data_IF_838568943089
#
_entry.id   IF_838568943089
#
_cell.length_a   1.000
_cell.length_b   1.000
_cell.length_c   1.000
_cell.angle_alpha   90.00
_cell.angle_beta   90.00
_cell.angle_gamma   90.00
#
_symmetry.space_group_name_H-M   'P 1'
#
loop_
_entity.id
_entity.type
_entity.pdbx_description
1 polymer ?
#
# COMPACT_ATOMS: atom_id res chain seq x y z
N UNK A 1 24.08 -11.19 -30.75
CA UNK A 1 24.26 -10.37 -29.68
C UNK A 1 22.79 -9.87 -28.58
N UNK A 2 21.43 -9.49 -29.51
CA UNK A 2 20.71 -9.23 -28.92
C UNK A 2 19.81 -10.49 -28.04
N UNK A 3 19.97 -11.56 -28.50
CA UNK A 3 19.48 -12.85 -27.88
C UNK A 3 20.13 -13.40 -26.53
N UNK A 4 21.49 -12.45 -26.28
CA UNK A 4 22.15 -12.77 -25.28
C UNK A 4 21.58 -11.82 -23.97
N UNK A 5 21.50 -10.53 -24.33
CA UNK A 5 20.55 -9.80 -23.65
C UNK A 5 19.02 -9.70 -23.36
N UNK A 6 18.39 -10.23 -24.23
CA UNK A 6 17.21 -10.88 -23.34
C UNK A 6 17.00 -11.81 -22.91
N UNK A 7 17.84 -12.71 -22.91
CA UNK A 7 17.76 -14.13 -22.26
C UNK A 7 18.82 -13.74 -20.46
N UNK A 8 19.59 -12.73 -21.01
CA UNK A 8 19.85 -12.16 -19.07
C UNK A 8 18.76 -11.38 -18.53
N UNK A 9 18.06 -10.52 -19.14
CA UNK A 9 16.88 -9.90 -18.42
C UNK A 9 16.11 -10.53 -18.53
N UNK A 10 15.80 -11.77 -18.94
CA UNK A 10 14.13 -12.52 -18.41
C UNK A 10 15.13 -13.73 -17.52
N UNK A 11 16.30 -13.86 -17.54
CA UNK A 11 16.76 -14.67 -16.11
C UNK A 11 17.00 -13.87 -14.84
N UNK A 12 16.88 -12.41 -15.05
CA UNK A 12 16.87 -11.51 -14.10
C UNK A 12 15.87 -11.33 -13.61
N UNK A 13 14.90 -10.94 -14.54
CA UNK A 13 13.11 -11.36 -14.46
C UNK A 13 12.87 -12.13 -13.69
N UNK A 14 12.70 -13.41 -13.91
CA UNK A 14 12.95 -14.99 -13.17
C UNK A 14 13.20 -14.66 -11.49
N UNK A 15 14.69 -14.42 -11.34
CA UNK A 15 15.04 -14.14 -10.80
C UNK A 15 14.36 -13.39 -9.42
N UNK A 16 14.11 -11.59 -9.77
CA UNK A 16 13.10 -11.26 -9.15
C UNK A 16 11.39 -11.55 -8.80
N UNK A 17 10.79 -12.36 -9.70
CA UNK A 17 9.59 -12.63 -9.79
C UNK A 17 9.77 -13.88 -8.44
N UNK A 18 10.99 -14.98 -8.28
CA UNK A 18 11.48 -15.71 -7.13
C UNK A 18 11.16 -15.14 -6.25
N UNK A 19 12.08 -14.12 -5.68
CA UNK A 19 12.42 -13.20 -4.33
C UNK A 19 11.11 -12.44 -4.03
N UNK A 20 10.54 -12.08 -4.82
CA UNK A 20 8.89 -11.39 -5.09
C UNK A 20 7.78 -12.88 -4.68
N UNK A 21 7.75 -13.17 -3.72
CA UNK A 21 7.00 -14.01 -3.32
C UNK A 21 5.56 -13.53 -2.73
N UNK A 22 5.35 -12.59 -3.00
CA UNK A 22 3.99 -11.93 -2.26
C UNK A 22 3.64 -12.56 -1.60
N UNK A 23 2.76 -13.81 -2.16
CA UNK A 23 1.42 -14.45 -1.33
C UNK A 23 2.00 -14.81 0.09
N UNK A 24 3.73 -15.14 0.64
CA UNK A 24 4.19 -15.26 1.87
C UNK A 24 4.88 -14.08 2.26
N UNK A 25 4.68 -12.75 1.92
CA UNK A 25 5.22 -11.64 2.32
C UNK A 25 4.17 -10.96 3.25
N UNK A 26 3.05 -11.16 3.02
CA UNK A 26 1.53 -10.90 3.41
C UNK A 26 0.56 -11.56 4.35
N UNK A 27 1.15 -12.66 4.35
CA UNK A 27 -0.08 -13.72 4.71
C UNK A 27 -0.77 -13.23 6.21
N UNK A 28 0.51 -12.62 6.94
CA UNK A 28 0.01 -12.22 8.19
C UNK A 28 -1.42 -10.82 8.30
N UNK A 29 -0.70 -9.91 7.72
CA UNK A 29 -1.80 -8.95 6.75
C UNK A 29 -2.73 -9.18 6.12
N UNK A 30 -3.00 -9.90 5.16
CA UNK A 30 -4.33 -10.73 4.87
C UNK A 30 -5.62 -11.46 5.87
N UNK A 31 -4.82 -11.96 6.83
CA UNK A 31 -5.53 -12.99 7.98
C UNK A 31 -5.98 -11.75 8.43
N UNK A 32 -5.44 -10.66 9.23
CA UNK A 32 -5.57 -9.62 9.77
C UNK A 32 -7.08 -8.79 9.16
N UNK A 33 -6.54 -8.50 7.84
CA UNK A 33 -7.45 -7.86 6.77
C UNK A 33 -9.27 -8.71 6.69
N UNK A 34 -8.67 -10.14 6.41
CA UNK A 34 -10.04 -10.87 6.67
C UNK A 34 -10.62 -10.77 7.98
N UNK A 35 -9.84 -11.01 9.10
CA UNK A 35 -10.49 -10.69 10.74
C UNK A 35 -11.79 -9.28 10.61
N UNK A 36 -10.67 -8.45 10.22
CA UNK A 36 -11.54 -7.18 10.23
C UNK A 36 -12.69 -6.71 9.26
N UNK A 37 -12.60 -7.21 8.00
CA UNK A 37 -13.98 -7.40 7.27
C UNK A 37 -14.69 -7.95 7.85
N UNK A 38 -14.56 -9.16 8.36
CA UNK A 38 -15.63 -10.12 8.95
C UNK A 38 -16.47 -8.96 10.51
N UNK A 39 -15.46 -8.82 11.17
CA UNK A 39 -16.32 -7.62 11.87
C UNK A 39 -16.87 -6.60 11.65
N UNK A 40 -16.38 -5.94 10.48
CA UNK A 40 -17.11 -4.80 10.18
C UNK A 40 -18.96 -5.03 9.18
N UNK A 41 -18.51 -6.30 8.90
CA UNK A 41 -19.89 -6.76 8.21
C UNK A 41 -20.49 -7.18 9.47
N UNK A 42 -20.10 -8.19 10.77
CA UNK A 42 -20.80 -8.69 11.55
C UNK A 42 -21.31 -7.45 12.08
N UNK A 43 -20.58 -6.11 12.57
CA UNK A 43 -20.90 -5.21 13.61
C UNK A 43 -22.23 -4.06 12.65
N UNK A 44 -22.18 -4.58 11.16
CA UNK A 44 -22.98 -3.47 10.15
C UNK A 44 -24.61 -4.57 10.69
N UNK A 45 -24.53 -5.76 10.38
CA UNK A 45 -25.83 -6.88 10.08
C UNK A 45 -26.20 -6.98 11.74
N UNK A 46 -25.51 -6.60 12.84
CA UNK A 46 -26.22 -6.97 13.86
C UNK A 46 -25.96 -5.73 14.53
N UNK A 47 -26.95 -4.95 15.10
CA UNK A 47 -27.06 -4.03 15.92
C UNK A 47 -26.91 -4.12 17.37
N UNK A 48 -25.30 -4.14 17.68
CA UNK A 48 -24.93 -4.73 19.19
C UNK A 48 -24.85 -3.11 19.95
N UNK A 49 -25.63 -2.95 20.93
CA UNK A 49 -25.70 -1.60 21.74
C UNK A 49 -25.27 -1.66 23.19
N UNK A 50 -24.29 -3.17 23.12
CA UNK A 50 -23.58 -3.87 24.37
C UNK A 50 -22.04 -2.57 24.88
N UNK A 51 -22.04 -1.85 25.28
CA UNK A 51 -20.61 -1.17 25.58
C UNK A 51 -19.42 -2.13 25.60
N UNK A 52 -19.57 -3.44 25.74
CA UNK A 52 -18.08 -4.40 25.31
C UNK A 52 -17.95 -4.02 24.49
N UNK A 53 -18.31 -3.91 22.76
CA UNK A 53 -18.51 -4.25 21.92
C UNK A 53 -17.51 -2.87 21.38
N UNK A 54 -17.43 -1.91 21.95
CA UNK A 54 -16.43 -0.09 22.50
C UNK A 54 -15.07 -0.92 22.55
N UNK A 55 -14.55 -1.91 23.46
CA UNK A 55 -13.36 -2.36 23.93
C UNK A 55 -12.91 -3.12 22.76
N UNK A 56 -13.85 -4.47 22.14
CA UNK A 56 -13.87 -5.02 20.82
C UNK A 56 -13.00 -4.41 19.35
N UNK A 57 -13.74 -2.65 19.64
CA UNK A 57 -13.53 -1.79 18.23
C UNK A 57 -12.36 -1.36 18.53
N UNK A 58 -11.61 -1.12 19.17
CA UNK A 58 -10.48 -0.44 19.84
C UNK A 58 -9.25 -1.65 19.68
N UNK A 59 -9.52 -2.98 20.03
CA UNK A 59 -8.67 -4.30 20.33
C UNK A 59 -8.39 -4.36 18.49
N UNK A 60 -9.13 -4.03 17.73
CA UNK A 60 -9.19 -4.46 16.11
C UNK A 60 -8.56 -2.60 15.66
N UNK A 61 -8.76 -2.07 16.04
CA UNK A 61 -8.15 -0.34 15.92
C UNK A 61 -6.45 -0.87 15.84
N UNK A 62 -6.12 -1.26 16.71
CA UNK A 62 -5.10 -1.60 17.60
C UNK A 62 -4.14 -2.30 16.71
N UNK A 63 -4.94 -3.75 16.44
CA UNK A 63 -4.70 -4.78 14.99
C UNK A 63 -4.01 -4.35 14.23
N UNK A 64 -5.13 -3.04 13.43
CA UNK A 64 -4.86 -2.57 12.38
C UNK A 64 -3.86 -1.58 12.36
N UNK A 65 -3.26 -0.85 13.22
CA UNK A 65 -2.00 -0.32 13.32
C UNK A 65 -1.06 -1.09 13.33
N UNK A 66 -0.77 -2.15 13.88
CA UNK A 66 0.34 -3.11 14.20
C UNK A 66 1.10 -3.91 12.30
N UNK A 67 -0.78 -3.87 11.76
CA UNK A 67 -0.38 -4.40 9.94
C UNK A 67 -0.20 -3.54 9.57
N UNK A 68 -0.50 -1.86 9.72
CA UNK A 68 0.07 -0.96 8.91
C UNK A 68 1.80 -0.96 8.92
N UNK A 69 2.12 -0.86 10.28
CA UNK A 69 3.69 -0.62 10.83
C UNK A 69 4.68 -1.94 9.51
N UNK A 70 3.95 -3.06 9.86
CA UNK A 70 4.19 -4.34 9.27
C UNK A 70 3.90 -4.25 7.88
N UNK A 71 3.37 -3.48 7.30
CA UNK A 71 3.11 -3.72 5.43
C UNK A 71 3.80 -2.59 5.11
N UNK A 72 4.35 -1.52 5.94
CA UNK A 72 4.93 0.15 5.50
C UNK A 72 6.58 -0.82 5.27
N UNK A 73 6.91 -1.20 6.21
CA UNK A 73 8.08 -1.91 6.34
C UNK A 73 8.08 -3.06 5.09
N UNK A 74 7.61 -3.98 5.02
CA UNK A 74 7.94 -4.90 3.33
C UNK A 74 7.92 -3.93 2.67
N UNK A 75 6.77 -2.75 2.39
CA UNK A 75 6.75 -1.95 1.63
C UNK A 75 7.71 -1.40 1.37
N UNK A 76 8.77 -0.92 2.16
CA UNK A 76 9.80 -0.49 1.98
C UNK A 76 10.66 -0.80 1.54
N UNK A 77 11.29 -2.39 2.41
CA UNK A 77 12.13 -3.50 1.69
C UNK A 77 12.10 -4.22 0.27
N UNK A 78 10.98 -4.17 -0.15
CA UNK A 78 10.30 -4.44 -1.41
C UNK A 78 10.77 -3.58 -2.35
N UNK A 79 10.47 -2.16 -2.51
CA UNK A 79 10.64 -0.96 -3.20
C UNK A 79 12.29 -0.69 -3.09
N UNK A 80 13.12 -0.65 -2.09
CA UNK A 80 14.24 -1.03 -2.07
C UNK A 80 15.00 -2.12 -3.07
N UNK A 81 15.03 -3.17 -2.57
CA UNK A 81 15.08 -4.44 -3.70
C UNK A 81 15.12 -4.17 -4.74
N UNK A 82 13.51 -3.59 -5.15
CA UNK A 82 13.18 -2.97 -6.82
C UNK A 82 13.86 -1.96 -7.36
N UNK A 83 14.29 -1.17 -6.61
CA UNK A 83 15.22 0.28 -6.78
C UNK A 83 16.98 -0.77 -6.91
N UNK A 84 17.21 -0.97 -6.39
CA UNK A 84 19.01 -1.88 -6.30
C UNK A 84 19.30 -2.60 -7.66
N UNK A 85 18.00 -2.81 -7.88
CA UNK A 85 17.72 -4.05 -9.50
C UNK A 85 18.10 -2.70 -10.65
N UNK A 86 17.82 -1.50 -10.55
CA UNK A 86 17.48 -0.88 -11.68
C UNK A 86 18.78 0.59 -11.38
N UNK A 87 20.13 -0.14 -11.44
CA UNK A 87 21.24 0.95 -12.11
C UNK A 87 20.72 1.42 -12.90
N UNK A 88 20.70 2.82 -13.60
CA UNK A 88 20.34 3.75 -14.74
C UNK A 88 21.58 3.82 -15.56
N UNK A 89 21.66 2.94 -16.75
CA UNK A 89 22.64 3.20 -17.77
C UNK A 89 22.09 4.73 -18.54
N UNK A 90 22.76 5.47 -18.76
CA UNK A 90 22.80 6.71 -19.42
C UNK A 90 21.68 6.99 -20.49
N UNK A 91 20.35 7.60 -20.44
CA UNK A 91 19.55 8.04 -21.50
C UNK A 91 18.93 8.45 -20.90
N UNK A 92 19.38 10.32 -21.84
CA UNK A 92 18.92 10.98 -22.17
C UNK A 92 17.22 11.96 -21.60
N UNK A 93 17.44 13.80 -21.68
CA UNK A 93 16.57 13.97 -21.31
C UNK A 93 15.26 14.27 -21.37
N UNK A 94 14.72 13.63 -22.83
CA UNK A 94 13.77 13.20 -23.49
C UNK A 94 12.76 12.40 -22.38
N UNK A 95 13.08 11.28 -21.99
CA UNK A 95 13.01 10.37 -20.89
C UNK A 95 12.48 10.84 -19.76
N UNK A 96 12.89 12.24 -19.29
CA UNK A 96 12.75 13.06 -17.96
C UNK A 96 11.01 13.62 -17.97
N UNK A 97 10.75 14.19 -18.86
CA UNK A 97 9.35 14.63 -19.24
C UNK A 97 8.37 13.43 -19.06
N UNK A 98 8.69 12.47 -19.73
CA UNK A 98 7.92 11.04 -19.93
C UNK A 98 7.90 10.66 -18.43
N UNK A 99 9.01 10.02 -17.55
CA UNK A 99 9.25 10.52 -16.51
C UNK A 99 7.51 11.15 -15.03
N UNK A 100 7.93 12.34 -15.33
CA UNK A 100 6.72 13.11 -14.69
C UNK A 100 6.13 13.12 -15.07
N UNK A 101 5.42 13.04 -16.38
CA UNK A 101 3.66 12.74 -16.95
C UNK A 101 3.23 11.52 -16.22
N UNK A 102 3.94 10.32 -15.99
CA UNK A 102 3.70 8.90 -15.41
C UNK A 102 3.84 8.91 -13.75
N UNK A 103 4.68 9.84 -13.20
CA UNK A 103 4.65 9.61 -11.96
C UNK A 103 3.26 10.83 -11.71
N UNK A 104 3.13 11.49 -12.20
CA UNK A 104 1.58 12.45 -11.90
C UNK A 104 0.61 11.44 -11.93
N UNK A 105 0.72 10.90 -13.02
CA UNK A 105 -0.61 9.98 -13.43
C UNK A 105 -0.80 8.54 -12.53
N UNK A 106 0.35 8.21 -11.79
CA UNK A 106 0.20 7.33 -10.75
C UNK A 106 -0.54 7.54 -9.43
N UNK A 107 -0.12 9.06 -9.38
CA UNK A 107 -0.38 9.75 -7.92
C UNK A 107 -1.88 9.84 -8.08
N UNK A 108 -2.66 10.51 -9.42
CA UNK A 108 -3.87 10.48 -9.41
C UNK A 108 -4.22 9.78 -9.65
N UNK A 109 -4.12 7.76 -9.49
CA UNK A 109 -4.91 6.98 -9.71
C UNK A 109 -5.00 6.58 -8.32
N UNK A 110 -4.03 6.60 -7.51
CA UNK A 110 -3.85 7.17 -6.04
C UNK A 110 -4.88 7.30 -5.24
N UNK A 111 -4.91 8.94 -5.98
CA UNK A 111 -5.99 10.19 -4.88
C UNK A 111 -7.12 9.36 -5.57
N UNK A 112 -7.47 9.10 -6.84
CA UNK A 112 -8.98 8.31 -7.03
C UNK A 112 -9.28 7.35 -6.30
N UNK A 113 -8.11 6.33 -6.31
CA UNK A 113 -8.55 4.49 -5.52
C UNK A 113 -8.81 5.22 -3.70
N UNK A 114 -8.26 5.96 -3.52
CA UNK A 114 -8.57 6.70 -1.67
C UNK A 114 -9.69 7.24 -1.73
N UNK A 115 -10.23 7.58 -2.81
CA UNK A 115 -11.79 8.24 -3.07
C UNK A 115 -12.48 7.67 -2.85
N UNK A 116 -12.82 6.41 -3.87
CA UNK A 116 -13.07 5.73 -4.18
C UNK A 116 -13.53 4.37 -3.29
N UNK A 117 -12.00 4.68 -1.95
CA UNK A 117 -12.71 3.37 -0.69
C UNK A 117 -13.32 4.37 0.58
N UNK A 118 -13.10 5.42 0.47
CA UNK A 118 -13.27 6.55 1.32
C UNK A 118 -15.17 6.41 1.28
N UNK A 119 -15.61 6.35 0.22
CA UNK A 119 -17.43 6.46 0.09
C UNK A 119 -18.03 5.25 1.00
N UNK A 120 -17.49 4.05 1.00
CA UNK A 120 -18.02 2.65 1.45
C UNK A 120 -17.76 2.67 2.98
N UNK A 121 -16.57 3.37 3.16
CA UNK A 121 -16.01 3.33 4.50
C UNK A 121 -16.87 4.14 5.35
N UNK A 122 -17.06 5.17 4.79
CA UNK A 122 -18.23 6.44 5.21
C UNK A 122 -19.13 6.09 5.79
N UNK A 123 -20.17 5.13 4.41
CA UNK A 123 -21.53 4.61 4.63
C UNK A 123 -21.20 4.14 5.64
N UNK A 124 -20.41 3.20 5.80
CA UNK A 124 -20.13 1.83 6.91
C UNK A 124 -19.99 2.42 8.38
N UNK A 125 -19.07 3.69 8.32
CA UNK A 125 -18.87 4.49 9.28
C UNK A 125 -20.13 5.02 10.12
N UNK A 126 -21.01 5.51 9.28
CA UNK A 126 -22.50 6.27 9.98
C UNK A 126 -23.54 5.05 10.28
N UNK A 127 -23.15 3.76 10.07
CA UNK A 127 -24.02 2.26 10.31
C UNK A 127 -23.64 2.40 11.70
N UNK A 128 -22.36 1.52 11.78
CA UNK A 128 -21.83 1.10 12.88
C UNK A 128 -21.82 2.24 14.21
N UNK A 129 -21.96 1.49 15.00
CA UNK A 129 -22.24 2.35 16.64
C UNK A 129 -20.76 2.56 16.97
N UNK A 130 -19.90 1.38 17.36
CA UNK A 130 -18.26 1.31 17.24
C UNK A 130 -17.73 1.76 16.16
N UNK A 131 -17.26 2.89 15.64
CA UNK A 131 -16.77 2.99 14.26
C UNK A 131 -15.63 3.61 14.27
N UNK A 132 -14.95 3.38 15.31
CA UNK A 132 -12.82 3.59 16.08
C UNK A 132 -12.10 3.15 15.06
N UNK A 133 -12.19 1.62 14.58
CA UNK A 133 -11.61 1.00 13.95
C UNK A 133 -11.59 1.26 12.41
N UNK A 134 -12.98 1.51 11.84
CA UNK A 134 -13.17 2.25 10.51
C UNK A 134 -12.18 3.49 10.28
N UNK A 135 -12.57 4.33 11.01
CA UNK A 135 -11.72 5.47 11.26
C UNK A 135 -10.59 5.61 11.13
N UNK A 136 -9.75 4.79 11.56
CA UNK A 136 -8.40 4.40 11.64
C UNK A 136 -8.02 3.83 10.54
N UNK A 137 -8.64 3.25 10.16
CA UNK A 137 -8.72 2.15 8.70
C UNK A 137 -8.89 3.00 7.59
N UNK A 138 -9.68 4.51 7.33
CA UNK A 138 -9.64 5.49 6.55
C UNK A 138 -8.36 6.23 6.50
N UNK A 139 -7.79 6.68 8.04
CA UNK A 139 -6.54 7.46 8.18
C UNK A 139 -5.30 6.76 7.56
N UNK A 140 -5.57 5.04 7.85
CA UNK A 140 -4.12 4.39 7.23
C UNK A 140 -4.26 4.66 5.51
N UNK A 141 -5.56 4.44 4.92
CA UNK A 141 -5.43 4.40 3.44
C UNK A 141 -4.54 5.53 3.01
N UNK A 142 -4.61 7.19 3.99
CA UNK A 142 -5.29 8.29 3.09
C UNK A 142 -3.67 8.51 3.58
N UNK A 143 -2.62 8.01 4.66
CA UNK A 143 -1.20 8.21 5.12
C UNK A 143 -0.32 6.75 4.26
N UNK A 144 -0.85 6.14 3.51
CA UNK A 144 0.11 4.99 2.63
C UNK A 144 0.20 5.92 1.55
N UNK A 145 -1.28 6.66 0.93
CA UNK A 145 -1.45 7.27 -0.12
C UNK A 145 -0.57 8.27 -0.26
N UNK A 146 -0.60 9.07 0.80
CA UNK A 146 0.24 10.14 0.92
C UNK A 146 1.51 9.86 1.07
N UNK A 147 2.56 8.56 1.84
CA UNK A 147 3.64 8.50 1.49
C UNK A 147 4.03 7.70 0.48
N UNK A 148 3.66 7.20 -0.10
CA UNK A 148 4.03 6.60 -1.26
C UNK A 148 3.82 8.00 -2.60
N UNK A 149 3.10 8.68 -2.78
CA UNK A 149 3.14 10.11 -3.32
C UNK A 149 4.52 10.61 -2.99
N UNK A 150 4.72 11.10 -1.62
CA UNK A 150 6.35 11.74 -1.46
C UNK A 150 7.04 10.87 -1.66
N UNK A 151 7.04 9.32 -1.67
CA UNK A 151 8.27 8.00 -1.94
C UNK A 151 8.25 8.54 -3.69
N UNK A 152 7.40 8.66 -4.38
CA UNK A 152 7.25 8.82 -5.91
C UNK A 152 8.38 10.06 -6.27
N UNK A 153 8.12 11.10 -5.69
CA UNK A 153 8.39 12.38 -5.87
C UNK A 153 9.89 12.78 -5.56
N UNK A 154 9.69 12.17 -4.17
CA UNK A 154 11.27 12.80 -3.21
C UNK A 154 12.37 12.29 -3.83
N UNK A 155 12.36 11.06 -4.80
CA UNK A 155 13.13 10.45 -5.26
C UNK A 155 13.96 11.11 -6.42
N UNK A 156 14.06 12.61 -6.73
CA UNK A 156 15.21 13.65 -6.93
C UNK A 156 15.62 14.12 -6.24
N UNK A 157 15.39 14.36 -4.97
CA UNK A 157 16.21 14.93 -4.03
C UNK A 157 17.45 14.27 -3.48
N UNK A 158 17.87 13.00 -3.51
CA UNK A 158 18.91 12.34 -2.73
C UNK A 158 19.64 11.55 -4.55
N UNK A 159 19.48 12.19 -5.76
CA UNK A 159 20.41 11.96 -6.87
C UNK A 159 21.41 13.50 -7.04
N UNK A 160 21.27 14.41 -5.90
CA UNK A 160 21.48 15.59 -6.45
C UNK A 160 22.53 16.27 -5.55
N UNK A 161 22.87 15.09 -4.52
CA UNK A 161 23.89 15.27 -3.68
C UNK A 161 25.21 14.52 -3.70
N UNK A 162 25.46 13.81 -4.95
CA UNK A 162 26.69 12.93 -5.27
C UNK A 162 27.55 14.00 -6.00
#
# INVERSE_FOLDING_TARGET
MIFRICKQTLKHKNHYKSQIKINRIFRKETICSNIFIAYIIFMSVFEFNNPLFRYVDYAMAIMLITTLISISVNISRAFDILMSGYKPEDINYSNEKIKISHKVLISIILIAASILMWIPISYLSSIVIYNFSLKVFLLMIISISIYLIIKIFNKRVFTMHE
#
